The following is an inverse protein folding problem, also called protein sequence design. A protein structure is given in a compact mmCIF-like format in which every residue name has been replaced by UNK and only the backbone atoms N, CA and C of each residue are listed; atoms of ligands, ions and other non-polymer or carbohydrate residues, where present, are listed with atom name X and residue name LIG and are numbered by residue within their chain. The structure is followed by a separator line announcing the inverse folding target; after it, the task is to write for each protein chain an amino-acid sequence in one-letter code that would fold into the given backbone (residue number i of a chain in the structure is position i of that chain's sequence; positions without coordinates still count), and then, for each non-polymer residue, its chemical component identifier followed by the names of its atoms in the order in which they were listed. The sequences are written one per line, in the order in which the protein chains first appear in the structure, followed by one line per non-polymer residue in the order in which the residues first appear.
data_IF_967121492263
#
_entry.id   IF_967121492263
#
_cell.length_a   1.000
_cell.length_b   1.000
_cell.length_c   1.000
_cell.angle_alpha   90.00
_cell.angle_beta   90.00
_cell.angle_gamma   90.00
#
_symmetry.space_group_name_H-M   'P 1'
#
loop_
_entity.id
_entity.type
_entity.pdbx_description
1 polymer ?
#
# COMPACT_ATOMS: atom_id res chain seq x y z
N UNK A 1 20.10 -17.60 -8.67
CA UNK A 1 20.25 -18.94 -7.86
C UNK A 1 19.86 -18.69 -6.21
N UNK A 2 18.46 -18.90 -6.27
CA UNK A 2 18.27 -18.54 -4.48
C UNK A 2 18.29 -19.69 -3.88
N UNK A 3 19.37 -19.23 -2.73
CA UNK A 3 20.02 -20.31 -1.68
C UNK A 3 18.77 -20.77 -1.06
N UNK A 4 18.44 -21.80 -0.65
CA UNK A 4 17.02 -22.35 -0.20
C UNK A 4 17.34 -22.07 1.54
N UNK A 5 18.57 -21.72 2.22
CA UNK A 5 19.06 -20.92 3.64
C UNK A 5 18.31 -19.22 3.62
N UNK A 6 17.93 -18.46 2.49
CA UNK A 6 17.57 -17.21 2.38
C UNK A 6 16.30 -17.49 2.94
N UNK A 7 14.95 -18.40 3.01
CA UNK A 7 14.03 -18.37 3.28
C UNK A 7 13.94 -18.73 4.50
N UNK A 8 15.49 -18.86 5.58
CA UNK A 8 14.92 -19.36 6.90
C UNK A 8 15.84 -18.17 7.44
N UNK A 9 16.51 -17.36 6.72
CA UNK A 9 17.18 -16.11 7.60
C UNK A 9 16.16 -15.06 7.34
N UNK A 10 16.40 -13.68 8.21
CA UNK A 10 15.63 -12.64 7.92
C UNK A 10 16.99 -11.53 7.26
N UNK A 11 16.12 -10.73 6.88
CA UNK A 11 17.05 -9.29 5.88
C UNK A 11 17.56 -8.85 7.46
N UNK A 12 17.51 -8.43 8.53
CA UNK A 12 18.34 -7.82 9.58
C UNK A 12 19.27 -8.81 9.51
N UNK A 13 18.91 -10.02 9.87
CA UNK A 13 20.46 -10.88 10.29
C UNK A 13 21.32 -10.79 9.35
N UNK A 14 21.07 -11.19 7.73
CA UNK A 14 21.90 -11.18 7.00
C UNK A 14 22.88 -9.87 6.74
N UNK A 15 21.85 -9.03 6.89
CA UNK A 15 22.26 -6.88 6.23
C UNK A 15 23.38 -7.09 7.93
N UNK A 16 22.94 -7.25 9.07
CA UNK A 16 23.51 -6.88 10.30
C UNK A 16 24.97 -8.04 10.44
N UNK A 17 25.28 -9.52 9.73
CA UNK A 17 26.51 -9.91 9.39
C UNK A 17 27.42 -9.01 8.64
N UNK A 18 27.15 -8.66 7.67
CA UNK A 18 28.30 -7.78 7.03
C UNK A 18 28.47 -6.84 6.75
N UNK A 19 27.45 -5.73 7.14
CA UNK A 19 27.49 -4.21 7.45
C UNK A 19 27.61 -3.87 9.00
N UNK A 20 28.13 -3.21 9.78
CA UNK A 20 27.97 -2.16 10.86
C UNK A 20 27.43 -1.15 11.17
N UNK A 21 27.57 -0.30 10.10
CA UNK A 21 27.60 1.20 10.16
C UNK A 21 26.16 1.15 9.90
N UNK A 22 25.46 2.01 10.91
CA UNK A 22 24.22 2.29 11.36
C UNK A 22 23.51 2.81 10.17
N UNK A 23 24.13 3.50 9.53
CA UNK A 23 23.61 4.50 8.40
C UNK A 23 23.27 3.31 7.32
N UNK A 24 24.16 2.59 6.70
CA UNK A 24 24.39 1.17 5.50
C UNK A 24 23.52 0.35 6.07
N UNK A 25 23.14 -0.31 7.32
CA UNK A 25 22.08 -0.62 7.79
C UNK A 25 20.87 -0.38 7.70
N UNK A 26 20.76 1.38 8.08
CA UNK A 26 19.16 1.84 7.58
C UNK A 26 19.05 1.57 6.22
N UNK A 27 20.12 1.91 5.52
CA UNK A 27 19.83 2.09 3.91
C UNK A 27 19.40 0.82 3.27
N UNK A 28 20.27 -0.39 3.45
CA UNK A 28 19.78 -1.84 3.25
C UNK A 28 18.74 -2.49 4.21
N UNK A 29 17.85 -2.27 5.47
CA UNK A 29 16.97 -2.16 5.64
C UNK A 29 15.42 -2.08 5.30
N UNK A 30 15.68 -0.40 5.11
CA UNK A 30 14.72 0.11 4.32
C UNK A 30 13.78 -0.04 3.57
N UNK A 31 13.75 -0.70 2.51
CA UNK A 31 12.96 -1.22 0.95
C UNK A 31 11.97 -2.14 1.85
N UNK A 32 12.59 -3.17 2.62
CA UNK A 32 11.43 -3.68 3.00
C UNK A 32 10.63 -3.62 3.92
N UNK A 33 10.45 -2.22 4.41
CA UNK A 33 9.10 -1.59 4.91
C UNK A 33 8.11 -1.87 3.45
N UNK A 34 8.41 -1.64 2.47
CA UNK A 34 7.53 -1.93 1.27
C UNK A 34 7.29 -3.04 1.35
N UNK A 35 7.52 -4.11 2.06
CA UNK A 35 6.99 -5.07 1.90
C UNK A 35 5.60 -5.34 3.02
N UNK A 36 5.86 -4.13 4.26
CA UNK A 36 4.83 -4.33 5.39
C UNK A 36 5.00 -4.94 6.41
N UNK A 37 6.33 -5.35 6.63
CA UNK A 37 7.45 -6.11 7.63
C UNK A 37 8.53 -5.66 8.11
N UNK A 38 8.76 -5.87 9.50
CA UNK A 38 10.02 -5.49 9.82
C UNK A 38 10.76 -6.35 9.46
N UNK A 39 12.13 -5.64 8.70
CA UNK A 39 13.76 -6.38 8.90
C UNK A 39 13.82 -7.79 9.29
N UNK A 40 13.68 -7.31 10.77
CA UNK A 40 13.62 -8.76 11.43
C UNK A 40 12.63 -10.25 11.35
N UNK A 41 11.49 -10.15 10.41
CA UNK A 41 10.37 -10.64 10.20
C UNK A 41 10.93 -11.14 9.37
N UNK A 42 10.72 -10.36 7.77
CA UNK A 42 10.94 -10.32 6.88
C UNK A 42 12.28 -11.45 6.24
N UNK A 43 11.42 -12.63 5.54
CA UNK A 43 12.70 -13.59 5.20
C UNK A 43 13.84 -12.80 4.25
N UNK A 44 15.04 -13.09 4.25
CA UNK A 44 16.20 -12.64 3.74
C UNK A 44 15.84 -12.48 2.02
N UNK A 45 14.91 -13.52 1.10
CA UNK A 45 15.17 -13.67 -0.33
C UNK A 45 14.66 -12.34 -0.57
N UNK A 46 13.73 -11.82 0.13
CA UNK A 46 13.27 -10.09 -0.49
C UNK A 46 14.30 -9.17 -0.69
N UNK A 47 15.52 -9.95 -0.06
CA UNK A 47 16.91 -8.60 -0.65
C UNK A 47 17.02 -8.41 -1.78
N UNK A 48 16.35 -9.18 -2.68
CA UNK A 48 16.16 -8.41 -4.42
C UNK A 48 15.34 -7.51 -4.39
N UNK A 49 14.29 -6.87 -3.19
CA UNK A 49 13.97 -5.44 -3.31
C UNK A 49 15.12 -4.18 -3.59
N UNK A 50 16.19 -4.70 -3.08
CA UNK A 50 17.28 -4.02 -2.49
C UNK A 50 18.05 -3.95 -4.00
N UNK A 51 17.67 -4.89 -4.74
CA UNK A 51 18.40 -4.71 -6.06
C UNK A 51 17.15 -4.21 -6.97
N UNK A 52 16.49 -3.99 -6.94
CA UNK A 52 15.12 -3.47 -7.64
C UNK A 52 15.35 -2.05 -7.65
N UNK A 53 15.37 -1.67 -6.05
CA UNK A 53 16.01 -0.28 -5.78
C UNK A 53 16.92 0.69 -6.69
N UNK A 54 18.23 -0.06 -5.97
CA UNK A 54 19.41 0.22 -5.78
C UNK A 54 20.20 -0.12 -7.48
N UNK A 55 19.81 -1.00 -7.64
CA UNK A 55 20.40 -1.46 -9.20
C UNK A 55 19.51 -1.45 -10.34
N UNK A 56 18.56 -1.59 -10.48
CA UNK A 56 17.33 -1.24 -11.75
C UNK A 56 16.90 0.55 -11.46
N UNK A 57 17.16 0.90 -10.49
CA UNK A 57 15.97 2.13 -10.34
C UNK A 57 15.28 2.44 -10.09
N UNK A 58 14.46 3.63 -9.67
CA UNK A 58 13.48 3.78 -9.31
C UNK A 58 13.05 4.64 -10.97
N UNK A 59 11.52 4.68 -11.12
CA UNK A 59 10.96 5.22 -12.33
C UNK A 59 9.49 6.41 -11.78
N UNK A 60 9.60 7.39 -12.70
CA UNK A 60 8.53 8.00 -12.55
C UNK A 60 7.76 8.33 -13.85
N UNK A 61 6.76 7.79 -13.99
CA UNK A 61 5.82 8.00 -15.16
C UNK A 61 5.53 9.65 -15.79
N UNK A 62 6.32 10.66 -16.75
CA UNK A 62 5.69 11.44 -17.01
C UNK A 62 4.48 11.58 -16.55
N UNK A 63 4.06 12.92 -15.84
CA UNK A 63 2.54 13.76 -15.45
C UNK A 63 2.26 13.10 -13.40
N UNK A 64 3.35 12.14 -13.38
CA UNK A 64 2.40 11.14 -12.37
C UNK A 64 2.07 9.88 -12.76
N UNK A 65 1.58 9.08 -11.81
CA UNK A 65 1.38 7.99 -11.25
C UNK A 65 -0.28 8.07 -11.74
N UNK A 66 -0.63 9.01 -12.07
CA UNK A 66 -2.53 8.63 -12.00
C UNK A 66 -2.11 8.77 -14.20
N UNK A 67 -1.30 8.92 -15.10
CA UNK A 67 -1.02 8.02 -16.16
C UNK A 67 -0.78 6.76 -16.15
N UNK A 68 -0.44 6.43 -15.26
CA UNK A 68 -0.48 4.56 -15.81
C UNK A 68 -1.91 4.62 -15.54
N UNK A 69 -3.21 4.80 -14.31
CA UNK A 69 -4.28 4.52 -14.27
C UNK A 69 -4.91 4.96 -15.49
N UNK A 70 -4.74 6.52 -15.97
CA UNK A 70 -5.64 6.50 -17.45
C UNK A 70 -4.76 5.83 -18.36
N UNK A 71 -3.49 5.14 -18.38
CA UNK A 71 -3.34 4.14 -19.66
C UNK A 71 -4.28 2.65 -19.80
N UNK A 72 -4.55 2.38 -18.16
CA UNK A 72 -4.27 1.31 -18.71
C UNK A 72 -6.20 1.16 -18.31
N UNK A 73 -6.92 2.58 -17.82
CA UNK A 73 -8.70 2.55 -18.44
C UNK A 73 -8.34 2.52 -19.66
N UNK A 74 -8.00 3.78 -20.63
CA UNK A 74 -7.94 4.03 -22.28
C UNK A 74 -7.99 2.37 -22.40
N UNK A 75 -6.95 1.37 -22.45
CA UNK A 75 -6.98 0.12 -23.00
C UNK A 75 -7.76 -0.97 -22.70
N UNK A 76 -8.64 -0.67 -21.55
CA UNK A 76 -9.69 -1.35 -21.09
C UNK A 76 -10.92 -1.34 -21.72
N UNK A 77 -11.18 -0.10 -22.21
CA UNK A 77 -12.39 0.92 -22.70
C UNK A 77 -11.57 0.52 -23.86
N UNK A 78 -11.27 0.50 -24.83
CA UNK A 78 -10.30 -0.36 -26.35
C UNK A 78 -11.11 -1.68 -26.31
N UNK A 79 -10.62 -2.69 -25.30
CA UNK A 79 -11.47 -3.91 -25.17
C UNK A 79 -12.55 -4.49 -24.64
N UNK A 80 -13.61 -3.15 -25.06
CA UNK A 80 -15.08 -3.45 -24.62
C UNK A 80 -15.59 -2.83 -23.00
N UNK A 81 -14.61 -2.88 -21.98
CA UNK A 81 -14.88 -2.55 -20.61
C UNK A 81 -15.50 -1.41 -20.36
N UNK A 82 -16.65 -1.65 -19.73
CA UNK A 82 -17.40 -0.14 -19.19
C UNK A 82 -17.01 -0.13 -17.87
N UNK A 83 -17.06 1.50 -17.51
CA UNK A 83 -16.71 1.57 -15.94
C UNK A 83 -17.53 2.82 -15.33
N UNK A 84 -18.04 1.96 -14.47
CA UNK A 84 -19.25 2.96 -13.96
C UNK A 84 -18.48 3.34 -12.26
N UNK A 85 -18.28 4.75 -12.39
CA UNK A 85 -17.82 5.84 -10.43
C UNK A 85 -19.16 5.69 -10.02
N UNK A 86 -18.86 5.78 -8.50
CA UNK A 86 -19.89 6.26 -7.88
C UNK A 86 -21.23 5.41 -7.34
N UNK A 87 -20.88 4.49 -7.64
CA UNK A 87 -21.43 2.79 -7.84
C UNK A 87 -20.68 1.72 -6.80
N UNK A 88 -20.77 2.04 -5.42
CA UNK A 88 -20.58 1.30 -5.10
C UNK A 88 -21.76 -0.16 -4.44
N UNK A 89 -20.84 -1.20 -4.53
CA UNK A 89 -21.34 -2.40 -4.37
C UNK A 89 -21.92 -2.66 -2.97
N UNK A 90 -23.38 -3.51 -2.94
CA UNK A 90 -23.93 -3.32 -1.59
C UNK A 90 -24.30 -4.59 -0.97
N UNK A 91 -24.34 -5.67 -2.18
CA UNK A 91 -24.23 -6.82 -1.83
C UNK A 91 -23.89 -7.86 -3.26
N UNK A 92 -23.23 -8.82 -3.18
CA UNK A 92 -22.91 -10.03 -4.08
C UNK A 92 -24.12 -10.58 -3.91
N UNK A 93 -24.61 -11.12 -4.76
CA UNK A 93 -26.09 -12.00 -5.50
C UNK A 93 -25.54 -12.82 -5.49
N UNK A 94 -26.20 -14.25 -4.49
CA UNK A 94 -26.23 -15.59 -4.60
C UNK A 94 -26.59 -16.29 -5.44
N UNK A 95 -27.16 -17.42 -5.53
CA UNK A 95 -28.03 -18.41 -6.45
C UNK A 95 -27.30 -19.72 -6.28
N UNK A 96 -27.93 -20.89 -5.74
CA UNK A 96 -27.17 -22.32 -5.66
C UNK A 96 -25.86 -22.42 -5.19
N UNK A 97 -25.31 -21.55 -3.84
CA UNK A 97 -24.14 -21.15 -3.86
C UNK A 97 -22.64 -21.13 -5.14
N UNK A 98 -23.47 -19.52 -5.91
CA UNK A 98 -22.44 -19.44 -6.65
C UNK A 98 -22.85 -18.02 -6.70
N UNK A 99 -21.83 -16.86 -7.09
CA UNK A 99 -22.03 -15.85 -7.22
C UNK A 99 -22.69 -15.37 -8.46
N UNK A 100 -24.38 -14.65 -8.84
CA UNK A 100 -24.52 -14.33 -9.85
C UNK A 100 -24.81 -13.04 -10.44
N UNK A 101 -23.82 -11.91 -9.73
CA UNK A 101 -24.09 -10.44 -10.03
C UNK A 101 -23.74 -9.89 -8.53
N UNK A 102 -24.19 -8.49 -8.52
CA UNK A 102 -23.68 -7.77 -7.41
C UNK A 102 -25.30 -6.61 -7.42
N UNK A 103 -24.96 -6.28 -6.54
CA UNK A 103 -26.66 -5.29 -6.10
C UNK A 103 -25.62 -3.65 -5.94
N UNK A 104 -26.08 -2.66 -6.57
CA UNK A 104 -25.58 -1.43 -6.82
C UNK A 104 -26.94 -0.79 -6.64
N UNK A 105 -27.13 0.53 -6.05
CA UNK A 105 -27.92 1.91 -5.76
C UNK A 105 -29.48 0.73 -5.73
N UNK A 106 -29.21 -0.42 -5.15
CA UNK A 106 -30.91 -0.84 -4.99
C UNK A 106 -30.83 -2.20 -6.43
N UNK A 107 -30.11 -1.66 -7.03
CA UNK A 107 -30.36 -2.57 -8.35
C UNK A 107 -29.83 -3.31 -8.44
N UNK A 108 -30.18 -4.91 -8.99
CA UNK A 108 -29.43 -5.72 -9.45
C UNK A 108 -28.68 -5.94 -10.79
N UNK A 109 -27.44 -6.30 -10.93
CA UNK A 109 -26.65 -6.30 -11.88
C UNK A 109 -25.98 -7.56 -11.91
N UNK A 110 -26.72 -8.62 -12.76
CA UNK A 110 -26.35 -10.05 -13.13
C UNK A 110 -24.83 -10.11 -14.07
N UNK A 111 -24.17 -11.17 -13.26
CA UNK A 111 -22.73 -11.67 -13.99
C UNK A 111 -22.37 -13.43 -13.87
N UNK A 112 -22.34 -13.51 -14.17
CA UNK A 112 -21.42 -15.29 -14.76
C UNK A 112 -20.14 -15.05 -13.95
N UNK A 113 -19.72 -14.26 -13.71
CA UNK A 113 -18.42 -13.94 -12.53
C UNK A 113 -18.63 -12.19 -11.88
N UNK A 114 -17.80 -12.87 -10.31
CA UNK A 114 -18.08 -11.58 -9.82
C UNK A 114 -16.32 -11.67 -9.56
N UNK A 115 -15.62 -10.69 -10.04
CA UNK A 115 -13.67 -10.45 -9.58
C UNK A 115 -14.34 -9.50 -8.33
N UNK A 116 -13.67 -9.23 -7.39
CA UNK A 116 -13.26 -7.73 -6.36
C UNK A 116 -12.30 -7.89 -6.41
N UNK A 117 -11.63 -6.67 -6.70
CA UNK A 117 -10.70 -5.56 -6.32
C UNK A 117 -10.42 -4.79 -4.94
N UNK A 118 -11.45 -4.83 -4.39
CA UNK A 118 -11.41 -4.56 -2.87
C UNK A 118 -11.25 -5.24 -2.32
N UNK A 119 -11.06 -4.40 -1.08
CA UNK A 119 -10.40 -5.07 0.35
C UNK A 119 -10.96 -6.69 0.71
N UNK A 120 -10.25 -7.31 0.77
CA UNK A 120 -11.25 -8.84 0.87
C UNK A 120 -11.96 -9.24 2.09
N UNK A 121 -11.00 -8.86 2.78
CA UNK A 121 -12.56 -9.08 4.45
C UNK A 121 -13.39 -7.56 4.02
N UNK A 122 -13.51 -6.67 3.85
CA UNK A 122 -14.61 -5.62 2.94
C UNK A 122 -15.75 -6.24 2.07
N UNK A 123 -15.00 -7.03 0.76
CA UNK A 123 -15.79 -8.44 -0.20
C UNK A 123 -16.38 -8.67 0.69
N UNK A 124 -15.95 -9.82 1.50
CA UNK A 124 -16.50 -11.26 2.39
C UNK A 124 -17.63 -10.16 3.13
N UNK A 125 -17.95 -9.40 3.64
CA UNK A 125 -18.78 -9.04 4.31
C UNK A 125 -20.24 -8.44 3.49
N UNK A 126 -19.88 -8.14 2.25
CA UNK A 126 -21.07 -8.27 0.94
C UNK A 126 -21.80 -9.51 0.96
N UNK A 127 -20.83 -10.89 1.71
CA UNK A 127 -21.95 -11.92 1.94
C UNK A 127 -22.92 -12.35 2.99
N UNK A 128 -23.59 -13.27 3.01
CA UNK A 128 -24.01 -14.09 4.13
C UNK A 128 -22.62 -14.67 4.82
N UNK A 129 -23.18 -14.50 6.44
CA UNK A 129 -21.87 -15.31 7.16
C UNK A 129 -21.71 -16.68 7.10
N UNK A 130 -22.71 -17.60 6.75
CA UNK A 130 -22.44 -18.74 6.16
C UNK A 130 -21.53 -19.18 5.07
N UNK A 131 -21.10 -18.01 4.10
CA UNK A 131 -20.89 -18.13 2.80
C UNK A 131 -19.13 -17.28 3.06
N UNK A 132 -18.99 -16.62 3.97
CA UNK A 132 -17.84 -16.36 4.23
C UNK A 132 -16.55 -17.13 4.31
N UNK A 133 -15.47 -17.17 3.54
CA UNK A 133 -14.80 -18.54 3.87
C UNK A 133 -13.62 -18.04 5.19
N UNK A 134 -12.77 -16.38 5.45
CA UNK A 134 -12.65 -16.41 6.70
C UNK A 134 -13.77 -15.38 7.82
N UNK A 135 -13.17 -16.26 8.93
CA UNK A 135 -13.92 -15.43 10.05
C UNK A 135 -13.10 -14.34 10.64
N UNK A 136 -14.12 -13.38 11.37
CA UNK A 136 -13.05 -12.19 12.02
C UNK A 136 -11.91 -12.45 12.91
N UNK A 137 -12.11 -13.66 13.75
CA UNK A 137 -10.72 -14.09 14.57
C UNK A 137 -9.79 -14.68 13.61
N UNK A 138 -10.26 -14.92 12.50
CA UNK A 138 -9.08 -14.84 11.19
C UNK A 138 -8.35 -13.60 11.15
N UNK A 139 -9.25 -12.39 10.31
CA UNK A 139 -8.40 -11.22 10.28
C UNK A 139 -7.62 -10.96 11.26
N UNK A 140 -8.43 -10.40 12.37
CA UNK A 140 -7.55 -10.53 13.66
C UNK A 140 -6.56 -10.76 14.18
N UNK A 141 -6.26 -11.71 14.02
CA UNK A 141 -4.62 -12.81 14.05
C UNK A 141 -3.94 -12.52 13.05
N UNK A 142 -4.18 -11.81 11.96
CA UNK A 142 -3.39 -11.77 10.93
C UNK A 142 -2.49 -10.27 11.13
N UNK A 143 -1.26 -10.39 11.02
CA UNK A 143 0.07 -8.99 10.98
C UNK A 143 -0.22 -8.67 9.67
N UNK A 144 -1.36 -7.29 9.59
CA UNK A 144 -1.23 -5.96 8.91
C UNK A 144 -0.02 -5.32 8.22
N UNK A 145 0.32 -4.96 7.52
CA UNK A 145 1.33 -4.09 7.13
C UNK A 145 0.95 -2.44 7.22
N UNK A 146 1.70 -1.48 7.53
CA UNK A 146 0.98 -0.26 7.87
C UNK A 146 0.09 0.26 7.24
N UNK A 147 -0.66 1.74 8.19
CA UNK A 147 -1.21 2.56 7.42
C UNK A 147 -0.46 3.52 7.40
N UNK A 148 -0.76 4.91 7.14
CA UNK A 148 0.18 5.88 7.14
C UNK A 148 -0.94 7.39 7.08
N UNK A 149 0.24 8.10 7.59
CA UNK A 149 -0.30 9.62 7.61
C UNK A 149 0.32 10.38 6.42
N UNK A 150 -0.50 10.88 5.14
CA UNK A 150 0.17 11.31 4.14
C UNK A 150 -0.31 12.98 3.98
N UNK A 151 0.44 13.38 3.70
CA UNK A 151 0.24 15.20 3.04
C UNK A 151 0.47 15.90 1.54
N UNK A 152 -0.40 15.71 0.88
CA UNK A 152 -0.02 16.40 -0.30
C UNK A 152 0.00 18.22 0.02
N UNK A 153 0.75 19.06 -0.60
CA UNK A 153 1.37 20.56 -0.13
C UNK A 153 1.85 20.75 -1.49
N UNK A 154 1.34 21.92 -1.62
CA UNK A 154 1.29 22.73 -2.76
C UNK A 154 2.49 24.15 -2.22
N UNK A 155 3.47 24.33 -2.80
CA UNK A 155 4.28 25.77 -2.06
C UNK A 155 4.48 26.69 -3.41
N UNK A 156 4.36 27.87 -3.04
CA UNK A 156 4.21 29.07 -3.50
C UNK A 156 5.50 29.25 -4.05
N UNK A 157 6.59 28.43 -3.79
CA UNK A 157 8.25 28.43 -4.12
C UNK A 157 8.84 27.39 -4.16
N UNK A 158 10.06 26.90 -4.98
CA UNK A 158 10.80 25.85 -5.17
C UNK A 158 11.59 25.98 -3.77
N UNK A 159 11.58 24.80 -3.44
CA UNK A 159 12.29 24.10 -2.13
C UNK A 159 13.95 23.59 -3.25
N UNK A 160 14.68 24.56 -2.47
CA UNK A 160 16.36 23.86 -2.62
C UNK A 160 16.43 23.01 -2.09
N UNK A 161 17.88 22.32 -2.62
CA UNK A 161 18.41 21.08 -1.81
C UNK A 161 17.63 19.34 -1.36
N UNK A 162 16.35 19.50 -2.33
CA UNK A 162 15.26 18.31 -1.82
C UNK A 162 15.82 17.70 -3.09
N UNK A 163 15.67 16.03 -3.34
CA UNK A 163 15.77 15.71 -4.45
C UNK A 163 14.27 15.10 -4.45
N UNK A 164 13.56 14.32 -6.01
CA UNK A 164 12.63 13.96 -6.00
C UNK A 164 12.06 13.01 -4.83
N UNK A 165 12.98 11.75 -4.45
CA UNK A 165 12.82 10.97 -3.27
C UNK A 165 13.70 11.63 -1.99
N UNK A 166 13.29 11.79 -1.25
CA UNK A 166 13.75 12.03 -0.09
C UNK A 166 13.27 11.15 1.59
N UNK A 167 14.49 10.58 2.14
CA UNK A 167 14.40 9.73 3.30
C UNK A 167 14.54 10.03 4.56
N UNK A 168 13.72 10.66 5.02
CA UNK A 168 14.18 11.06 6.95
C UNK A 168 14.38 9.97 7.95
N UNK A 169 15.92 9.61 7.63
CA UNK A 169 15.72 8.38 8.78
C UNK A 169 17.26 8.74 9.77
N UNK A 170 16.88 10.06 10.40
CA UNK A 170 17.94 10.93 11.53
C UNK A 170 16.98 10.41 12.50
N UNK A 171 16.25 9.57 12.96
CA UNK A 171 16.08 8.76 14.06
C UNK A 171 15.72 7.49 14.31
N UNK A 172 15.95 6.62 15.32
CA UNK A 172 15.80 5.34 15.54
C UNK A 172 15.26 4.24 14.90
N UNK A 173 15.35 3.72 13.26
CA UNK A 173 14.27 2.64 12.82
C UNK A 173 13.77 1.77 13.64
N UNK A 174 14.39 1.20 14.55
CA UNK A 174 13.75 -0.06 15.53
C UNK A 174 12.85 0.31 16.26
N UNK A 175 12.58 1.76 16.74
CA UNK A 175 11.96 2.22 17.82
C UNK A 175 10.65 2.50 16.97
N UNK A 176 10.77 3.16 15.76
CA UNK A 176 9.11 3.66 15.26
C UNK A 176 8.96 2.29 14.21
N UNK A 177 9.71 1.29 13.87
CA UNK A 177 9.00 -0.21 13.68
C UNK A 177 8.28 -0.87 14.75
N UNK A 178 8.87 -0.96 15.99
CA UNK A 178 8.15 -1.31 17.05
C UNK A 178 6.73 -0.75 17.19
N UNK A 179 6.78 0.65 17.09
CA UNK A 179 4.93 1.64 17.55
C UNK A 179 4.62 1.49 16.55
N UNK A 180 4.99 0.57 15.12
CA UNK A 180 3.77 0.03 14.23
C UNK A 180 3.19 -1.32 14.60
N UNK A 181 4.13 -2.10 15.24
CA UNK A 181 4.21 -3.78 14.97
C UNK A 181 4.24 -4.20 16.12
N UNK A 182 5.00 -3.60 17.25
CA UNK A 182 4.71 -4.51 18.58
C UNK A 182 3.81 -3.59 19.01
N UNK A 183 3.83 -2.36 19.63
CA UNK A 183 2.84 -1.57 20.44
C UNK A 183 2.26 -0.57 19.43
N UNK A 184 1.14 -0.90 18.74
CA UNK A 184 0.75 -0.10 17.93
C UNK A 184 0.03 1.24 17.99
N UNK A 185 1.43 2.19 18.52
CA UNK A 185 1.17 3.67 19.15
C UNK A 185 1.69 5.00 17.87
N UNK A 186 1.11 5.93 17.82
CA UNK A 186 1.56 7.15 17.40
C UNK A 186 3.27 7.23 17.68
N UNK A 187 4.09 7.18 16.20
CA UNK A 187 5.69 7.00 16.72
C UNK A 187 6.25 8.59 17.47
N UNK A 188 6.83 8.57 18.41
CA UNK A 188 7.38 9.64 19.00
C UNK A 188 8.29 10.25 18.25
N UNK A 189 9.36 10.17 17.64
CA UNK A 189 10.18 10.77 16.50
C UNK A 189 9.99 9.47 15.30
N UNK A 190 9.07 10.06 14.33
CA UNK A 190 8.55 9.18 13.34
C UNK A 190 9.78 9.64 12.41
N UNK A 191 10.09 8.10 11.31
CA UNK A 191 10.42 8.25 9.99
C UNK A 191 9.51 8.26 9.14
N UNK A 192 10.39 8.95 7.81
CA UNK A 192 9.06 9.83 7.20
C UNK A 192 10.20 10.16 5.62
N UNK A 193 8.88 9.47 4.38
CA UNK A 193 9.29 9.75 3.28
C UNK A 193 8.44 11.17 2.63
N UNK A 194 9.78 12.13 1.87
CA UNK A 194 9.25 13.22 0.91
C UNK A 194 9.48 13.18 -0.33
N UNK A 195 8.70 13.21 -1.12
CA UNK A 195 8.30 13.28 -2.42
C UNK A 195 7.75 14.95 -3.13
N UNK A 196 9.27 15.00 -3.74
CA UNK A 196 9.06 16.27 -4.69
C UNK A 196 9.23 16.19 -6.08
N UNK A 197 7.83 15.65 -6.22
CA UNK A 197 8.37 15.30 -8.48
C UNK A 197 8.09 16.28 -9.27
N UNK A 198 7.97 17.57 -8.81
CA UNK A 198 8.11 18.83 -9.60
C UNK A 198 9.86 19.01 -9.83
N UNK A 199 10.63 18.53 -9.21
CA UNK A 199 12.19 18.30 -9.31
C UNK A 199 12.59 17.83 -10.95
N UNK A 200 11.99 16.63 -11.05
CA UNK A 200 12.46 15.78 -12.07
C UNK A 200 11.42 15.92 -13.19
N UNK A 201 10.33 16.47 -12.75
CA UNK A 201 8.86 16.75 -13.54
C UNK A 201 8.64 17.97 -13.54
N UNK A 202 8.73 18.71 -14.58
CA UNK A 202 8.44 20.38 -13.86
C UNK A 202 6.76 20.46 -14.17
N UNK A 203 6.10 19.43 -14.76
CA UNK A 203 4.43 19.55 -15.26
C UNK A 203 3.79 19.39 -13.77
N UNK A 204 4.74 18.50 -12.70
CA UNK A 204 4.01 17.91 -11.18
C UNK A 204 3.80 19.42 -10.51
N UNK A 205 4.30 20.36 -11.14
CA UNK A 205 3.53 22.05 -10.43
C UNK A 205 3.64 23.00 -11.27
N UNK A 206 2.32 24.04 -10.75
CA UNK A 206 2.67 25.33 -11.67
C UNK A 206 4.64 26.26 -11.88
N UNK A 207 4.88 26.36 -12.61
CA UNK A 207 6.42 27.20 -13.07
C UNK A 207 5.99 28.05 -11.40
N UNK A 208 7.36 28.21 -10.90
CA UNK A 208 8.21 28.87 -9.83
C UNK A 208 7.75 28.19 -8.34
N UNK A 209 6.65 27.13 -8.74
CA UNK A 209 5.76 26.36 -7.39
C UNK A 209 6.29 25.04 -7.03
N UNK A 210 6.16 24.45 -5.83
CA UNK A 210 6.67 23.21 -5.40
C UNK A 210 5.23 22.05 -5.52
N UNK A 211 5.50 21.32 -5.89
CA UNK A 211 4.47 19.77 -5.42
C UNK A 211 5.63 18.72 -4.50
N UNK A 212 5.05 18.88 -3.01
CA UNK A 212 5.58 18.20 -1.96
C UNK A 212 4.44 16.86 -1.38
N UNK A 213 4.90 15.98 -1.06
CA UNK A 213 4.29 14.88 -0.50
C UNK A 213 4.70 13.86 0.19
N UNK A 214 3.79 13.55 1.39
CA UNK A 214 4.87 13.36 2.78
C UNK A 214 4.05 12.03 3.13
N UNK A 215 5.08 10.61 3.45
CA UNK A 215 4.36 9.48 3.85
C UNK A 215 4.99 8.91 5.38
N UNK A 216 4.31 9.23 6.19
CA UNK A 216 4.67 8.36 8.09
C UNK A 216 3.92 7.23 8.07
N UNK A 217 4.66 6.33 8.01
CA UNK A 217 4.19 5.09 8.06
C UNK A 217 3.57 5.05 10.04
N UNK A 218 2.23 4.64 9.57
CA UNK A 218 1.51 4.11 10.68
C UNK A 218 1.00 2.42 11.74
N UNK A 219 0.89 2.40 12.43
CA UNK A 219 0.04 1.18 13.10
C UNK A 219 -1.16 1.06 12.14
N UNK A 220 -1.67 0.13 11.82
CA UNK A 220 -3.39 -0.14 11.22
C UNK A 220 -3.92 0.05 12.65
N UNK A 221 -5.26 0.52 12.87
CA UNK A 221 -6.29 0.20 13.68
C UNK A 221 -6.00 1.53 14.56
N UNK A 222 -5.38 2.43 14.92
CA UNK A 222 -4.82 3.43 15.71
C UNK A 222 -5.87 4.63 15.77
N UNK A 223 -6.58 5.25 16.44
CA UNK A 223 -7.12 6.70 17.05
C UNK A 223 -6.67 7.40 16.19
N UNK A 224 -7.36 8.06 15.49
CA UNK A 224 -6.67 9.02 14.42
C UNK A 224 -7.81 10.42 14.24
N UNK A 225 -7.12 11.55 14.80
CA UNK A 225 -7.81 12.69 14.65
C UNK A 225 -7.51 13.94 14.06
N UNK A 226 -7.63 14.83 13.68
CA UNK A 226 -7.20 15.98 13.26
C UNK A 226 -6.26 17.09 13.83
N UNK A 227 -6.36 17.17 15.37
CA UNK A 227 -5.22 17.06 16.20
C UNK A 227 -3.78 16.78 16.13
N UNK A 228 -3.86 15.42 16.05
CA UNK A 228 -2.73 15.00 16.07
C UNK A 228 -2.23 14.39 14.33
N UNK A 229 -2.85 14.58 12.99
CA UNK A 229 -2.73 14.62 12.05
C UNK A 229 -2.03 16.50 11.96
N UNK A 230 -2.47 17.13 12.37
CA UNK A 230 -1.85 18.47 12.49
C UNK A 230 -0.37 18.48 12.94
N UNK A 231 -0.55 18.17 14.47
CA UNK A 231 0.61 18.14 15.61
C UNK A 231 2.29 17.58 14.85
N UNK A 232 1.76 16.80 13.72
CA UNK A 232 2.72 15.39 13.13
C UNK A 232 3.23 16.51 11.84
N UNK A 233 2.06 17.36 11.04
CA UNK A 233 2.67 17.91 10.23
C UNK A 233 3.80 18.78 10.43
N UNK A 234 3.28 19.77 11.56
CA UNK A 234 4.27 20.63 11.83
C UNK A 234 5.73 19.97 12.55
N UNK A 235 6.06 18.74 12.80
CA UNK A 235 7.23 17.74 13.36
C UNK A 235 7.62 17.66 11.79
N UNK A 236 6.86 17.37 10.96
CA UNK A 236 7.61 16.98 9.55
C UNK A 236 8.46 18.39 8.90
N UNK A 237 7.48 19.29 8.80
CA UNK A 237 7.93 20.59 8.29
C UNK A 237 9.05 21.79 9.15
N UNK A 238 9.01 21.29 10.60
CA UNK A 238 10.23 21.68 11.03
C UNK A 238 11.32 20.85 11.09
N UNK A 239 11.79 19.96 10.22
CA UNK A 239 12.39 18.56 10.01
C UNK A 239 12.82 19.29 8.77
N UNK A 240 11.84 19.43 7.87
CA UNK A 240 12.46 19.78 5.79
C UNK A 240 12.88 20.99 6.55
N UNK A 241 12.36 22.16 6.90
CA UNK A 241 13.04 23.45 7.13
C UNK A 241 14.62 23.25 8.00
N UNK A 242 14.58 22.16 8.87
CA UNK A 242 16.37 22.15 9.75
C UNK A 242 17.09 21.70 8.72
N UNK A 243 16.39 20.14 7.46
CA UNK A 243 17.39 19.98 6.92
C UNK A 243 17.95 20.58 5.12
N UNK A 244 16.73 21.73 4.83
CA UNK A 244 17.10 22.49 3.82
C UNK A 244 17.23 24.12 4.00
N UNK A 245 17.65 24.03 5.52
CA UNK A 245 17.83 25.62 5.86
C UNK A 245 16.94 26.64 5.68
N UNK A 246 15.81 26.55 4.93
CA UNK A 246 14.64 27.11 4.38
C UNK A 246 13.49 27.44 5.25
N UNK A 247 12.81 28.04 5.15
CA UNK A 247 11.49 28.41 5.80
C UNK A 247 10.37 28.10 4.56
N UNK A 248 9.46 26.93 4.74
CA UNK A 248 9.01 26.63 3.58
C UNK A 248 7.59 26.62 4.24
N UNK A 249 6.84 27.02 5.70
CA UNK A 249 5.59 26.89 6.16
C UNK A 249 4.65 28.29 5.61
N UNK A 250 5.28 29.26 5.75
CA UNK A 250 4.63 30.47 5.43
C UNK A 250 4.27 30.10 4.03
N UNK A 251 4.51 29.56 2.64
CA UNK A 251 4.67 29.31 1.49
C UNK A 251 3.93 28.15 1.01
N UNK A 252 3.08 27.47 1.97
CA UNK A 252 2.41 26.44 1.67
C UNK A 252 0.76 26.87 1.22
N UNK A 253 0.02 26.78 0.18
CA UNK A 253 -0.80 27.16 -0.03
C UNK A 253 -1.93 26.28 -0.39
N UNK A 254 -1.63 25.39 -0.33
CA UNK A 254 -2.36 24.22 -0.24
C UNK A 254 -1.81 23.44 0.53
N UNK A 255 -2.73 22.50 1.53
CA UNK A 255 -2.43 21.12 1.82
C UNK A 255 -4.02 20.10 2.36
N UNK A 256 -3.51 19.06 1.76
CA UNK A 256 -4.71 17.96 2.48
C UNK A 256 -3.94 16.93 3.11
N UNK A 257 -4.70 16.18 3.79
CA UNK A 257 -4.14 14.79 4.18
C UNK A 257 -5.17 13.61 4.39
N UNK A 258 -4.11 12.53 4.65
CA UNK A 258 -5.15 11.46 4.70
C UNK A 258 -4.19 10.63 5.93
N UNK A 259 -5.26 9.70 6.26
CA UNK A 259 -4.15 8.64 7.46
C UNK A 259 -5.88 7.91 7.69
N UNK A 260 -5.62 6.98 8.30
CA UNK A 260 -6.19 5.63 9.15
C UNK A 260 -7.90 5.57 8.55
N UNK A 261 -7.80 6.51 9.30
CA UNK A 261 -9.96 6.61 8.90
C UNK A 261 -10.61 6.89 7.42
N UNK A 262 -9.26 7.65 6.91
CA UNK A 262 -9.79 8.06 5.26
C UNK A 262 -9.35 6.47 4.70
N UNK A 263 -8.88 5.35 4.98
CA UNK A 263 -8.43 4.44 4.01
C UNK A 263 -9.49 3.74 4.41
N UNK A 264 -10.14 3.32 5.63
CA UNK A 264 -11.58 2.96 6.20
C UNK A 264 -12.37 3.17 5.56
N UNK A 265 -12.55 5.00 5.28
CA UNK A 265 -13.91 5.45 4.84
C UNK A 265 -13.98 5.02 3.57
N UNK A 266 -12.45 5.38 2.75
CA UNK A 266 -12.81 5.57 1.21
C UNK A 266 -12.29 4.38 0.41
N UNK A 267 -11.54 3.12 1.24
CA UNK A 267 -11.18 2.10 0.96
C UNK A 267 -11.92 0.82 1.39
N UNK A 268 -12.81 0.86 2.42
CA UNK A 268 -13.17 -0.09 3.22
C UNK A 268 -11.83 -0.97 3.81
N UNK A 269 -11.42 -0.48 3.92
CA UNK A 269 -9.76 -1.00 4.09
C UNK A 269 -9.82 -1.78 5.58
N UNK A 270 -9.48 -2.94 5.72
CA UNK A 270 -9.55 -3.81 7.20
C UNK A 270 -8.24 -2.74 8.51
N UNK A 271 -9.16 -2.76 9.19
CA UNK A 271 -7.80 -1.49 10.16
C UNK A 271 -7.39 -0.46 9.83
N UNK A 272 -8.08 0.25 8.68
CA UNK A 272 -7.30 1.53 7.64
C UNK A 272 -6.02 1.35 7.07
N UNK A 273 -5.57 -0.48 7.06
CA UNK A 273 -3.94 -0.56 6.13
C UNK A 273 -4.13 0.29 4.83
N UNK A 274 -2.70 0.42 4.77
CA UNK A 274 -2.39 0.95 3.22
C UNK A 274 -2.06 0.34 2.62
N UNK A 275 -1.58 -1.05 2.84
CA UNK A 275 -0.46 -2.03 1.79
C UNK A 275 -1.39 -3.34 1.87
N UNK A 276 -2.06 -3.59 3.11
CA UNK A 276 -2.59 -5.11 3.00
C UNK A 276 -1.98 -5.81 4.33
N UNK A 277 -1.65 -7.19 3.80
CA UNK A 277 -1.30 -8.18 5.24
C UNK A 277 0.59 -8.08 4.71
N UNK A 278 1.16 -7.93 6.27
CA UNK A 278 2.38 -7.76 6.18
C UNK A 278 3.28 -9.50 5.33
N UNK A 279 4.69 -9.24 4.43
CA UNK A 279 4.99 -9.84 3.78
C UNK A 279 6.02 -11.32 5.09
N UNK A 280 5.73 -11.34 6.28
CA UNK A 280 5.95 -12.63 7.03
C UNK A 280 6.33 -13.91 6.79
N UNK A 281 6.94 -15.01 6.86
CA UNK A 281 7.08 -16.22 6.65
C UNK A 281 5.47 -16.84 6.57
N UNK A 282 5.32 -16.91 7.32
CA UNK A 282 3.60 -17.46 7.56
C UNK A 282 2.15 -16.76 7.08
N UNK A 283 2.87 -15.40 6.36
CA UNK A 283 1.77 -14.59 5.55
C UNK A 283 2.11 -14.76 4.25
N UNK A 284 2.89 -15.57 3.56
CA UNK A 284 3.65 -15.44 1.96
C UNK A 284 3.25 -16.23 1.05
N UNK A 285 3.48 -16.21 -0.04
CA UNK A 285 3.14 -17.01 -1.11
C UNK A 285 1.57 -17.29 -0.69
N UNK A 286 1.67 -18.91 -0.95
CA UNK A 286 0.44 -19.59 -1.07
C UNK A 286 -0.49 -19.63 0.49
N UNK A 287 0.01 -19.32 1.84
CA UNK A 287 -0.65 -18.83 2.87
C UNK A 287 -1.28 -17.90 2.96
N UNK A 288 -1.15 -16.89 2.03
CA UNK A 288 -2.10 -15.67 1.60
C UNK A 288 -3.30 -16.24 1.24
N UNK A 289 -4.20 -15.68 1.50
CA UNK A 289 -5.61 -15.80 1.29
C UNK A 289 -5.92 -15.85 -0.81
N UNK A 290 -6.93 -16.76 -1.10
CA UNK A 290 -6.59 -17.62 -2.44
C UNK A 290 -7.02 -16.37 -3.28
N UNK A 291 -7.30 -16.84 -4.90
CA UNK A 291 -7.71 -15.85 -5.94
C UNK A 291 -8.73 -16.36 -6.25
N UNK A 292 -9.75 -17.55 -5.41
CA UNK A 292 -10.78 -18.22 -5.58
C UNK A 292 -11.31 -18.42 -4.54
N UNK A 293 -12.93 -18.07 -4.52
CA UNK A 293 -13.48 -18.58 -2.94
C UNK A 293 -14.12 -19.83 -2.83
N UNK A 294 -13.59 -20.40 -1.53
CA UNK A 294 -13.75 -21.98 -1.51
C UNK A 294 -15.05 -22.13 -1.07
N UNK A 295 -15.91 -21.23 -1.05
CA UNK A 295 -17.25 -21.49 -0.47
C UNK A 295 -18.25 -20.65 -1.44
N UNK A 296 -18.08 -19.94 -2.44
CA UNK A 296 -18.76 -19.40 -3.31
C UNK A 296 -18.50 -19.60 -4.51
N UNK A 297 -19.11 -20.24 -5.40
CA UNK A 297 -18.54 -20.36 -6.69
C UNK A 297 -18.73 -19.08 -7.34
N UNK A 298 -17.61 -18.71 -8.69
CA UNK A 298 -17.52 -17.71 -9.72
C UNK A 298 -17.13 -16.76 -8.98
N UNK A 299 -16.50 -16.35 -7.55
CA UNK A 299 -16.34 -15.39 -7.11
C UNK A 299 -14.48 -15.82 -7.25
N UNK A 300 -14.35 -14.70 -7.31
CA UNK A 300 -12.64 -14.38 -7.89
C UNK A 300 -12.53 -13.07 -6.55
N UNK A 301 -11.22 -13.03 -6.41
CA UNK A 301 -10.37 -11.71 -5.56
C UNK A 301 -9.20 -11.39 -5.83
N UNK A 302 -8.85 -10.03 -5.81
CA UNK A 302 -7.23 -9.41 -6.46
C UNK A 302 -7.58 -8.48 -5.88
N UNK A 303 -5.62 -8.11 -5.84
CA UNK A 303 -5.02 -7.03 -5.48
C UNK A 303 -4.08 -7.49 -3.89
N UNK A 304 -3.62 -6.19 -3.30
CA UNK A 304 -2.58 -6.72 -2.13
C UNK A 304 -3.08 -7.68 -0.90
N UNK A 305 -4.05 -7.80 -0.89
CA UNK A 305 -4.26 -9.06 0.31
C UNK A 305 -4.24 -10.60 -0.63
N UNK A 306 -4.24 -10.66 -1.44
CA UNK A 306 -3.94 -12.08 -2.19
C UNK A 306 -2.72 -12.54 -2.69
N UNK A 307 -2.41 -13.10 -3.48
CA UNK A 307 -0.85 -13.09 -4.03
C UNK A 307 -0.62 -12.08 -5.40
N UNK A 308 0.73 -12.18 -5.41
CA UNK A 308 1.84 -12.00 -4.92
C UNK A 308 1.63 -11.15 -3.46
N UNK A 309 1.38 -10.75 -2.80
CA UNK A 309 0.98 -9.38 -2.07
C UNK A 309 0.82 -8.11 -2.51
N UNK A 310 1.45 -7.03 -1.68
CA UNK A 310 1.13 -5.30 -1.22
C UNK A 310 2.29 -4.70 -2.29
N UNK A 311 1.46 -3.61 -3.43
CA UNK A 311 2.18 -2.83 -3.84
C UNK A 311 1.43 -3.42 -5.50
N UNK A 312 1.75 -2.34 -6.66
CA UNK A 312 1.33 -1.52 -7.90
C UNK A 312 1.86 -2.75 -8.23
N UNK A 313 3.22 -3.33 -8.74
CA UNK A 313 3.14 -4.79 -9.53
C UNK A 313 3.04 -5.96 -8.78
N UNK A 314 3.04 -6.13 -7.57
CA UNK A 314 2.14 -7.57 -6.95
C UNK A 314 1.09 -7.49 -7.40
N UNK A 315 0.01 -6.14 -7.56
CA UNK A 315 -1.95 -6.55 -7.63
C UNK A 315 -1.88 -6.41 -9.28
N UNK A 316 -1.01 -6.06 -9.89
CA UNK A 316 -1.17 -6.29 -11.56
C UNK A 316 -0.84 -7.40 -11.35
N UNK A 317 0.07 -8.33 -11.25
CA UNK A 317 0.18 -9.28 -11.69
C UNK A 317 -0.46 -10.52 -10.43
N UNK A 318 -1.51 -10.35 -9.42
CA UNK A 318 -2.55 -10.69 -8.65
C UNK A 318 -3.49 -10.65 -10.21
N UNK A 319 -3.60 -9.70 -11.10
CA UNK A 319 -5.02 -9.45 -11.80
C UNK A 319 -4.22 -10.45 -12.81
N UNK A 320 -3.48 -10.74 -13.33
CA UNK A 320 -2.85 -11.57 -14.44
C UNK A 320 -3.17 -13.14 -14.15
N UNK A 321 -2.42 -13.20 -12.95
CA UNK A 321 -3.31 -14.72 -12.70
C UNK A 321 -4.35 -14.79 -12.12
N UNK A 322 -5.32 -14.46 -11.63
CA UNK A 322 -6.69 -14.66 -11.87
C UNK A 322 -7.41 -14.26 -12.80
N UNK A 323 -6.90 -13.89 -13.50
CA UNK A 323 -7.93 -14.02 -15.44
C UNK A 323 -7.38 -15.08 -15.92
N UNK A 324 -5.83 -15.77 -15.54
CA UNK A 324 -5.43 -17.27 -16.35
C UNK A 324 -6.21 -17.87 -15.41
N UNK A 325 -5.84 -18.05 -14.38
CA UNK A 325 -7.17 -18.67 -13.38
C UNK A 325 -8.90 -19.07 -13.51
N UNK A 326 -9.29 -17.88 -14.48
CA UNK A 326 -10.98 -17.60 -14.56
C UNK A 326 -10.67 -18.09 -16.19
N UNK A 327 -9.80 -17.93 -17.16
CA UNK A 327 -9.97 -18.50 -18.55
C UNK A 327 -9.69 -19.98 -18.43
N UNK A 328 -8.87 -20.52 -17.33
CA UNK A 328 -8.74 -22.36 -17.50
C UNK A 328 -10.04 -22.46 -16.95
N UNK A 329 -11.09 -22.26 -16.30
CA UNK A 329 -12.31 -22.67 -15.29
C UNK A 329 -13.25 -22.79 -16.16
N UNK A 330 -13.19 -21.82 -17.49
CA UNK A 330 -14.29 -21.51 -18.60
C UNK A 330 -13.80 -22.83 -19.40
N UNK A 331 -12.44 -23.25 -20.01
CA UNK A 331 -12.46 -23.88 -20.76
C UNK A 331 -12.47 -25.41 -20.97
N UNK A 332 -12.54 -25.71 -19.13
CA UNK A 332 -12.65 -26.77 -18.57
C UNK A 332 -14.47 -27.43 -18.71
#
# INVERSE_FOLDING_TARGET
IMRVGQFFSTISKDVRKDFKNPKLISILEFPVLFLGAKPSKTPSFYSFMNYADFGLGTWHPKGGMYEVVKAMTQLSESLGVSFRTGAAVEEILLSNGAAKGIKVNGEAILADIVLSGADYHHTETLLPNSDRQYTENYWNSRTFAPSSLLFYVGFDKKIEGVRHHNLFFDTDFDRHARAIYDVPVWPKDPLFYANFPSVTDPGMAPEGKEAGFFLMPLAPGIADSQAQRDAYFEVLLDRLEKRTGQSVRNNIIFKQDFCVNDFVNRYNSFKGNAYGMANTLLQTAFLRPGLESKKVKNLFFTGQLTVPGPGVPPSLISGKLVSELIAQLNAA
#
